data_IF_432301717552
#
_entry.id   IF_432301717552
#
_cell.length_a   1.000
_cell.length_b   1.000
_cell.length_c   1.000
_cell.angle_alpha   90.00
_cell.angle_beta   90.00
_cell.angle_gamma   90.00
#
_symmetry.space_group_name_H-M   'P 1'
#
loop_
_entity.id
_entity.type
_entity.pdbx_description
1 polymer ?
#
# COMPACT_ATOMS: atom_id res chain seq x y z
N UNK A 1 3.79 29.45 13.31
CA UNK A 1 3.17 28.10 13.43
C UNK A 1 3.70 27.26 12.49
N UNK A 2 5.14 26.53 13.18
CA UNK A 2 5.91 25.77 12.06
C UNK A 2 6.01 24.06 12.42
N UNK A 3 4.80 23.98 12.81
CA UNK A 3 4.74 22.48 12.86
C UNK A 3 5.07 21.81 11.51
N UNK A 4 5.77 20.93 11.27
CA UNK A 4 6.33 19.91 10.36
C UNK A 4 5.23 18.72 10.95
N UNK A 5 4.66 18.08 9.37
CA UNK A 5 4.34 16.84 9.62
C UNK A 5 4.28 15.69 8.77
N UNK A 6 4.74 14.70 8.98
CA UNK A 6 4.95 13.37 8.29
C UNK A 6 4.25 12.08 8.39
N UNK A 7 3.52 11.77 6.97
CA UNK A 7 2.67 10.89 6.91
C UNK A 7 3.31 9.19 6.36
N UNK A 8 2.92 8.37 7.16
CA UNK A 8 4.11 7.09 6.94
C UNK A 8 3.01 6.22 6.14
N UNK A 9 2.80 6.05 4.79
CA UNK A 9 1.64 4.79 4.51
C UNK A 9 1.90 3.76 4.55
N UNK A 10 1.58 2.82 4.47
CA UNK A 10 2.06 1.22 4.91
C UNK A 10 1.15 0.23 5.05
N UNK A 11 1.58 -1.12 4.70
CA UNK A 11 0.39 -2.55 4.36
C UNK A 11 0.68 -2.84 5.95
N UNK A 12 -1.09 -2.39 6.40
CA UNK A 12 -1.03 -3.07 7.66
C UNK A 12 -0.30 -4.29 8.38
N UNK A 13 -0.03 -4.55 9.12
CA UNK A 13 0.57 -6.05 10.02
C UNK A 13 1.67 -6.16 9.53
N UNK A 14 2.02 -6.23 8.00
CA UNK A 14 3.29 -6.54 7.77
C UNK A 14 4.49 -5.57 7.73
N UNK A 15 3.96 -4.32 7.56
CA UNK A 15 4.73 -3.00 7.55
C UNK A 15 4.82 -1.88 8.85
N UNK A 16 4.03 -2.72 9.35
CA UNK A 16 3.50 -1.59 10.84
C UNK A 16 4.79 -1.00 12.15
N UNK A 17 5.99 -2.70 12.10
CA UNK A 17 6.75 -2.24 12.80
C UNK A 17 7.85 -0.81 11.89
N UNK A 18 8.01 -1.30 10.93
CA UNK A 18 8.96 -0.28 9.87
C UNK A 18 8.36 1.31 10.00
N UNK A 19 6.85 1.57 9.60
CA UNK A 19 6.23 2.62 10.09
C UNK A 19 6.62 3.06 10.86
N UNK A 20 6.58 2.31 12.45
CA UNK A 20 6.58 3.11 13.82
C UNK A 20 8.80 3.17 13.98
N UNK A 21 9.37 2.55 13.32
CA UNK A 21 10.52 3.01 13.72
C UNK A 21 10.90 4.56 12.94
N UNK A 22 9.93 4.45 11.67
CA UNK A 22 10.42 5.52 11.01
C UNK A 22 9.60 6.89 12.01
N UNK A 23 8.59 6.49 11.90
CA UNK A 23 7.96 7.92 12.97
C UNK A 23 8.24 8.12 13.65
N UNK A 24 9.20 7.23 14.81
CA UNK A 24 9.40 7.10 16.11
C UNK A 24 11.12 8.08 16.06
N UNK A 25 11.73 7.63 14.46
CA UNK A 25 13.57 8.27 14.33
C UNK A 25 13.39 9.51 14.00
N UNK A 26 12.12 9.81 13.37
CA UNK A 26 11.76 11.36 13.22
C UNK A 26 12.20 12.02 14.11
N UNK A 27 10.79 12.25 15.32
CA UNK A 27 11.18 12.65 16.13
C UNK A 27 11.96 12.14 17.43
N UNK A 28 12.63 11.27 17.27
CA UNK A 28 14.39 10.90 17.55
C UNK A 28 15.28 11.72 17.27
N UNK A 29 15.13 11.92 15.88
CA UNK A 29 16.60 12.83 15.38
C UNK A 29 15.99 14.58 15.95
N UNK A 30 14.94 14.95 15.29
CA UNK A 30 14.31 16.05 15.59
C UNK A 30 14.89 16.61 17.18
N UNK A 31 14.89 15.64 18.08
CA UNK A 31 15.02 16.11 19.85
C UNK A 31 16.77 16.42 19.72
N UNK A 32 17.35 15.83 18.70
CA UNK A 32 18.76 16.68 18.63
C UNK A 32 18.96 17.64 18.31
N UNK A 33 18.13 18.07 17.97
CA UNK A 33 18.20 19.72 17.43
C UNK A 33 17.47 20.60 18.45
N UNK A 34 17.23 20.06 19.66
CA UNK A 34 16.14 20.92 21.14
C UNK A 34 14.49 20.77 20.16
N UNK A 35 13.63 20.45 19.27
CA UNK A 35 12.43 20.50 18.93
C UNK A 35 12.16 19.03 19.72
N UNK A 36 10.79 19.47 19.31
CA UNK A 36 9.81 18.07 20.12
C UNK A 36 8.85 17.86 18.82
N UNK A 37 8.47 16.63 19.49
CA UNK A 37 7.44 15.91 18.52
C UNK A 37 6.72 14.49 18.72
N UNK A 38 5.58 14.02 18.22
CA UNK A 38 5.11 12.90 18.69
C UNK A 38 4.68 12.20 17.54
N UNK A 39 4.61 10.40 17.78
CA UNK A 39 4.18 10.00 16.64
C UNK A 39 3.25 8.98 17.29
N UNK A 40 1.95 8.96 15.87
CA UNK A 40 0.98 8.38 16.70
C UNK A 40 0.50 7.55 15.50
N UNK A 41 -0.84 6.42 15.70
CA UNK A 41 -1.15 5.96 14.34
C UNK A 41 -2.60 6.12 13.96
N UNK A 42 -2.91 6.40 12.79
CA UNK A 42 -4.39 6.65 12.46
C UNK A 42 -5.72 5.72 13.38
N UNK A 43 -6.11 6.68 13.98
CA UNK A 43 -7.30 5.84 14.66
C UNK A 43 -8.11 4.78 14.14
N UNK A 44 -8.92 4.85 12.75
CA UNK A 44 -9.32 4.50 11.52
C UNK A 44 -9.10 3.45 10.91
N UNK A 45 -7.63 3.06 11.19
CA UNK A 45 -6.83 2.26 10.55
C UNK A 45 -7.02 0.84 12.16
N UNK A 46 -7.24 1.22 13.00
CA UNK A 46 -6.82 0.37 13.90
C UNK A 46 -8.61 -0.52 14.56
N UNK A 47 -8.52 -1.67 14.87
CA UNK A 47 -7.42 -2.53 14.66
C UNK A 47 -6.74 -2.87 12.73
N UNK A 48 -5.73 -2.99 13.00
CA UNK A 48 -4.82 -3.02 11.57
C UNK A 48 -5.71 -4.34 10.82
N UNK A 49 -5.07 -4.91 9.27
CA UNK A 49 -5.67 -5.90 9.20
C UNK A 49 -4.37 -6.14 7.75
N UNK A 50 -4.14 -7.32 7.69
CA UNK A 50 -3.09 -8.15 6.96
C UNK A 50 -3.43 -6.99 5.60
N UNK A 51 -2.53 -6.01 4.77
CA UNK A 51 -2.09 -5.53 3.75
C UNK A 51 -3.08 -4.31 2.98
N UNK A 52 -3.90 -4.08 4.74
CA UNK A 52 -4.62 -3.36 4.20
C UNK A 52 -3.77 -1.62 4.20
N UNK A 53 -3.82 -0.87 3.50
CA UNK A 53 -3.08 0.39 3.70
C UNK A 53 -3.56 1.20 5.21
N UNK A 54 -2.38 1.50 5.95
CA UNK A 54 -2.58 2.11 7.02
C UNK A 54 -1.37 3.81 7.21
N UNK A 55 -1.52 4.10 7.99
CA UNK A 55 -1.16 5.07 8.10
C UNK A 55 -0.71 5.70 9.85
N UNK A 56 0.49 6.42 9.58
CA UNK A 56 1.30 6.66 11.00
C UNK A 56 1.82 8.46 10.79
N UNK A 57 1.98 8.79 11.41
CA UNK A 57 2.50 10.51 11.64
C UNK A 57 3.33 10.75 12.61
N UNK A 58 4.10 11.32 12.08
CA UNK A 58 5.09 12.11 13.24
C UNK A 58 4.92 13.45 12.94
N UNK A 59 4.65 14.50 14.27
CA UNK A 59 4.26 15.73 13.78
C UNK A 59 5.91 15.81 14.66
N UNK A 60 6.68 17.19 14.31
CA UNK A 60 7.62 17.91 15.10
C UNK A 60 7.65 19.38 15.06
N UNK A 61 7.54 19.97 16.06
CA UNK A 61 7.15 21.43 16.67
C UNK A 61 8.57 22.15 17.41
N UNK A 62 8.81 23.40 16.88
CA UNK A 62 9.90 23.78 18.01
C UNK A 62 9.89 23.85 19.37
N UNK A 63 8.43 23.89 20.24
CA UNK A 63 8.17 24.04 21.69
C UNK A 63 6.83 23.55 21.55
N UNK A 64 6.81 22.85 22.81
CA UNK A 64 5.18 22.36 23.12
C UNK A 64 4.28 22.74 23.42
N UNK A 65 3.82 24.10 22.98
CA UNK A 65 3.16 24.96 22.88
C UNK A 65 2.93 24.87 21.41
N UNK A 66 3.36 24.91 20.50
CA UNK A 66 3.18 24.73 19.18
C UNK A 66 2.45 23.00 18.89
N UNK A 67 3.09 22.15 19.69
CA UNK A 67 2.63 20.86 19.34
C UNK A 67 1.47 20.35 19.74
N UNK A 68 1.14 21.13 21.05
CA UNK A 68 -0.24 20.81 21.32
C UNK A 68 -1.58 20.95 20.60
N UNK A 69 -1.68 21.80 19.78
CA UNK A 69 -2.67 22.10 18.57
C UNK A 69 -2.42 21.09 17.87
N UNK A 70 -1.65 19.91 17.63
CA UNK A 70 -1.33 19.24 16.48
C UNK A 70 -1.96 17.83 17.60
N UNK A 71 -1.59 17.54 18.81
CA UNK A 71 -2.21 16.47 19.82
C UNK A 71 -3.47 16.01 19.33
N UNK A 72 -4.45 16.58 19.56
CA UNK A 72 -5.81 16.09 19.75
C UNK A 72 -6.15 15.89 17.96
N UNK A 73 -5.72 15.44 17.30
CA UNK A 73 -6.16 15.33 15.78
C UNK A 73 -5.65 13.60 15.51
N UNK A 74 -7.30 13.24 14.69
CA UNK A 74 -6.99 11.95 14.49
C UNK A 74 -5.72 11.75 13.23
N UNK A 75 -5.81 12.52 12.45
CA UNK A 75 -4.60 12.74 10.85
C UNK A 75 -4.81 14.21 10.96
N UNK A 76 -3.60 14.60 10.23
CA UNK A 76 -3.04 15.81 9.92
C UNK A 76 -3.95 16.59 8.48
N UNK A 77 -4.15 17.75 8.76
CA UNK A 77 -5.31 18.05 7.78
C UNK A 77 -4.12 18.05 6.05
N UNK A 78 -2.84 18.74 6.42
CA UNK A 78 -1.62 18.52 5.49
C UNK A 78 -0.32 18.24 5.93
N UNK A 79 0.49 17.69 5.33
CA UNK A 79 1.86 16.86 5.37
C UNK A 79 2.82 17.89 4.88
N UNK A 80 4.42 17.96 5.37
CA UNK A 80 5.30 18.39 4.18
C UNK A 80 5.93 16.95 4.19
N UNK A 81 5.89 15.89 4.54
CA UNK A 81 6.53 14.94 3.52
C UNK A 81 5.36 13.46 3.76
N UNK A 82 5.05 13.03 2.69
CA UNK A 82 4.36 11.65 2.45
C UNK A 82 5.01 10.47 2.03
N UNK A 83 5.70 9.44 3.11
CA UNK A 83 6.22 8.27 2.88
C UNK A 83 5.41 6.88 2.34
N UNK A 84 5.80 6.68 1.60
CA UNK A 84 4.96 5.38 1.04
C UNK A 84 5.56 4.24 0.67
N UNK A 85 5.49 2.96 1.31
CA UNK A 85 6.89 2.02 1.88
C UNK A 85 6.90 0.87 0.84
N UNK A 86 5.28 1.31 -0.06
CA UNK A 86 5.24 -0.35 -1.23
C UNK A 86 4.32 0.75 -1.94
N UNK A 87 4.99 0.29 -3.63
CA UNK A 87 4.74 1.74 -4.63
C UNK A 87 3.35 1.23 -5.48
N UNK A 88 3.15 -0.02 -4.43
CA UNK A 88 1.52 -0.18 -5.15
C UNK A 88 0.48 0.94 -4.24
N UNK A 89 0.97 1.40 -3.50
CA UNK A 89 0.12 2.48 -2.52
C UNK A 89 0.41 3.38 -3.44
N UNK A 90 0.82 3.99 -4.42
CA UNK A 90 0.53 5.02 -5.29
C UNK A 90 -0.95 4.53 -6.29
N UNK A 91 -1.28 3.94 -6.22
CA UNK A 91 -2.95 3.43 -7.06
C UNK A 91 -3.67 3.69 -5.89
N UNK A 92 -3.36 4.39 -4.41
CA UNK A 92 -4.25 4.37 -4.03
C UNK A 92 -4.81 4.36 -2.88
N UNK A 93 -5.18 4.60 -1.96
CA UNK A 93 -5.34 4.54 -0.09
C UNK A 93 -6.92 4.52 0.50
N UNK A 94 -7.04 3.20 1.23
CA UNK A 94 -8.24 2.48 1.32
C UNK A 94 -8.21 2.30 2.81
N UNK A 95 -8.38 2.89 4.23
CA UNK A 95 -8.75 2.65 5.22
C UNK A 95 -10.31 1.67 5.21
N UNK A 96 -10.02 0.53 6.22
CA UNK A 96 -11.25 -0.17 6.48
C UNK A 96 -12.49 0.23 6.80
N UNK A 97 -12.40 1.76 7.61
CA UNK A 97 -13.21 3.03 7.85
C UNK A 97 -14.10 3.47 7.26
N UNK A 98 -14.14 3.24 5.73
CA UNK A 98 -15.54 3.60 5.00
C UNK A 98 -15.16 5.21 4.22
N UNK A 99 -13.87 5.34 4.09
CA UNK A 99 -13.28 6.95 3.67
C UNK A 99 -13.30 6.95 2.11
N UNK A 100 -13.79 5.76 1.49
CA UNK A 100 -13.48 5.42 -0.09
C UNK A 100 -11.86 5.52 -0.52
N UNK A 101 -11.75 5.94 -1.91
CA UNK A 101 -10.21 5.70 -2.09
C UNK A 101 -9.75 6.87 -1.95
N UNK A 102 -8.38 7.42 -0.89
CA UNK A 102 -7.38 8.80 -0.91
C UNK A 102 -6.68 8.16 -1.86
N UNK A 103 -5.97 9.53 -2.68
CA UNK A 103 -5.18 9.33 -3.04
C UNK A 103 -3.59 9.39 -2.63
N UNK A 104 -2.06 8.76 -2.18
CA UNK A 104 -1.20 8.90 -1.92
C UNK A 104 -0.48 9.92 -1.48
N UNK A 105 -0.78 10.97 -2.13
CA UNK A 105 -0.33 12.23 -2.35
C UNK A 105 -1.58 13.28 -1.73
N UNK A 106 -2.59 13.14 -1.19
CA UNK A 106 -4.20 13.52 -0.71
C UNK A 106 -3.64 15.01 0.53
N UNK A 107 -2.97 14.32 1.26
CA UNK A 107 -2.63 15.49 2.19
C UNK A 107 -1.04 16.52 1.56
N UNK A 108 -0.54 15.91 1.26
CA UNK A 108 0.63 16.96 0.54
C UNK A 108 0.69 18.24 0.32
N UNK A 109 1.37 19.10 1.07
CA UNK A 109 1.42 20.18 0.78
C UNK A 109 1.76 20.74 -0.57
N UNK A 110 1.66 21.78 -1.52
CA UNK A 110 2.24 22.47 -2.42
C UNK A 110 4.05 22.43 -2.04
N UNK A 111 4.37 21.94 -3.06
CA UNK A 111 5.94 21.71 -2.81
C UNK A 111 6.34 20.65 -1.85
N UNK A 112 5.81 19.83 -1.14
CA UNK A 112 5.94 18.70 -0.45
C UNK A 112 6.23 17.65 -0.83
N UNK A 113 6.94 17.16 -0.79
CA UNK A 113 7.64 15.50 -1.04
C UNK A 113 6.66 14.10 -0.62
N UNK A 114 6.69 13.68 -1.44
CA UNK A 114 6.32 12.05 -1.48
C UNK A 114 7.23 11.03 -1.89
N UNK A 115 7.54 10.30 -0.85
CA UNK A 115 8.83 9.36 -1.20
C UNK A 115 7.92 8.49 -0.98
N UNK A 116 8.84 7.33 -2.02
CA UNK A 116 8.12 6.00 -2.72
C UNK A 116 9.44 5.29 -2.78
N UNK A 117 9.15 3.96 -2.01
CA UNK A 117 10.30 2.40 -2.14
C UNK A 117 9.56 1.87 -3.41
N UNK A 118 10.69 2.10 -4.27
CA UNK A 118 10.12 1.25 -5.99
C UNK A 118 11.57 0.94 -6.51
N UNK A 119 11.64 -0.25 -7.20
CA UNK A 119 12.59 -0.36 -8.24
C UNK A 119 12.28 0.58 -9.78
N UNK A 120 11.08 0.60 -10.02
CA UNK A 120 10.30 1.72 -10.99
C UNK A 120 11.04 3.49 -10.82
N UNK A 121 11.40 3.86 -12.20
CA UNK A 121 11.71 5.15 -12.54
C UNK A 121 10.19 6.16 -12.08
N UNK A 122 10.56 7.23 -11.85
CA UNK A 122 9.44 8.52 -11.58
C UNK A 122 8.41 8.29 -12.51
N UNK A 123 9.27 8.77 -13.87
CA UNK A 123 8.37 8.48 -14.92
C UNK A 123 7.11 6.68 -15.55
N UNK A 124 7.48 6.00 -14.63
CA UNK A 124 6.92 4.77 -14.80
C UNK A 124 5.96 4.71 -13.23
N UNK A 125 6.14 5.77 -12.40
CA UNK A 125 5.22 5.73 -11.24
C UNK A 125 4.16 6.58 -11.49
N UNK A 126 4.28 8.06 -11.84
CA UNK A 126 3.38 9.43 -11.98
C UNK A 126 2.18 8.54 -12.64
N UNK A 127 2.22 7.86 -13.71
CA UNK A 127 0.90 7.37 -14.21
C UNK A 127 0.07 6.13 -13.26
N UNK A 128 0.58 6.15 -12.24
CA UNK A 128 -0.59 5.49 -10.86
C UNK A 128 -0.40 6.20 -9.90
N UNK A 129 -0.08 7.47 -9.78
CA UNK A 129 -0.16 8.14 -8.42
C UNK A 129 -1.54 9.02 -9.03
N UNK A 130 -2.71 9.26 -8.49
CA UNK A 130 -3.51 10.52 -8.68
C UNK A 130 -3.29 11.48 -9.03
N UNK A 131 -3.90 12.21 -10.49
CA UNK A 131 -3.66 13.89 -10.23
C UNK A 131 -3.94 14.99 -9.13
N UNK A 132 -2.74 15.66 -8.56
CA UNK A 132 -3.29 16.75 -7.90
C UNK A 132 -3.10 18.26 -8.84
N UNK A 133 -3.94 19.25 -7.75
CA UNK A 133 -3.64 20.51 -8.48
C UNK A 133 -2.51 21.17 -8.07
N UNK A 134 -1.94 20.73 -6.93
CA UNK A 134 -0.43 21.47 -6.87
C UNK A 134 0.88 20.50 -7.14
N UNK A 135 1.86 21.60 -7.48
CA UNK A 135 3.17 20.72 -7.74
C UNK A 135 3.68 20.15 -6.19
N UNK A 136 4.26 19.00 -6.49
CA UNK A 136 5.04 18.59 -5.69
C UNK A 136 6.58 17.52 -6.27
N UNK A 137 7.39 17.02 -5.07
CA UNK A 137 8.59 16.30 -5.47
C UNK A 137 7.85 14.80 -5.31
N UNK A 138 8.31 14.15 -6.26
CA UNK A 138 8.51 12.67 -6.00
C UNK A 138 9.69 12.16 -5.96
N UNK A 139 10.22 11.56 -4.47
CA UNK A 139 11.50 11.12 -4.11
C UNK A 139 11.26 9.79 -4.48
N UNK A 140 12.43 9.23 -5.05
CA UNK A 140 12.39 7.05 -5.30
C UNK A 140 13.55 6.89 -4.59
N UNK A 141 13.73 6.25 -2.96
CA UNK A 141 14.53 5.02 -2.60
C UNK A 141 14.10 3.80 -3.63
N UNK A 142 15.34 3.56 -4.03
CA UNK A 142 15.25 2.11 -4.97
C UNK A 142 15.52 1.09 -4.26
N UNK A 143 14.35 0.16 -4.24
CA UNK A 143 14.50 -0.96 -3.50
C UNK A 143 12.92 -1.66 -4.38
N UNK A 144 12.75 -3.28 -3.70
CA UNK A 144 11.57 -3.96 -3.48
C UNK A 144 10.72 -3.09 -2.44
N UNK A 145 9.67 -3.68 -2.21
CA UNK A 145 8.72 -3.31 -0.77
C UNK A 145 9.59 -4.24 0.37
N UNK A 146 9.87 -3.60 1.09
CA UNK A 146 10.13 -4.68 3.02
C UNK A 146 8.82 -5.11 3.26
N UNK A 147 8.94 -6.76 2.70
CA UNK A 147 8.00 -7.24 3.53
C UNK A 147 8.51 -8.56 3.95
N UNK A 148 8.19 -9.55 5.13
CA UNK A 148 8.23 -10.46 6.08
C UNK A 148 6.92 -11.01 6.03
N UNK A 149 6.86 -11.84 7.33
CA UNK A 149 6.22 -12.79 7.68
C UNK A 149 5.27 -12.18 8.47
N UNK A 150 4.11 -12.58 8.77
CA UNK A 150 3.12 -11.90 10.08
C UNK A 150 3.84 -11.41 11.36
N UNK A 151 4.11 -10.67 11.27
CA UNK A 151 4.65 -9.93 12.61
C UNK A 151 5.96 -9.65 12.65
N UNK A 152 6.89 -10.26 11.62
CA UNK A 152 8.18 -10.69 11.92
C UNK A 152 8.43 -8.53 10.84
N UNK A 153 9.40 -8.41 11.76
CA UNK A 153 10.81 -6.97 10.87
C UNK A 153 11.52 -7.15 10.35
N UNK A 154 11.67 -7.04 8.58
CA UNK A 154 12.64 -7.44 7.84
C UNK A 154 13.60 -5.98 8.41
N UNK A 155 14.69 -5.86 8.74
CA UNK A 155 15.89 -5.01 9.13
C UNK A 155 16.78 -5.14 8.01
N UNK A 156 15.92 -4.77 6.91
CA UNK A 156 17.02 -4.72 5.75
C UNK A 156 16.85 -2.91 4.83
N UNK A 157 17.17 -2.23 6.29
CA UNK A 157 17.56 -0.81 6.15
C UNK A 157 16.48 -0.06 5.25
N UNK A 158 15.49 -0.51 5.02
CA UNK A 158 14.38 0.21 4.17
C UNK A 158 13.88 1.54 4.82
N UNK A 159 13.66 1.83 6.62
CA UNK A 159 13.51 2.54 7.51
C UNK A 159 14.70 3.47 7.69
N UNK A 160 15.87 3.31 7.42
CA UNK A 160 17.05 3.75 7.60
C UNK A 160 17.22 5.04 6.13
N UNK A 161 16.89 4.21 5.05
CA UNK A 161 17.22 4.67 3.61
C UNK A 161 16.52 5.67 3.41
N UNK A 162 14.69 5.78 4.20
CA UNK A 162 13.51 6.55 4.46
C UNK A 162 14.29 7.65 5.26
N UNK A 163 14.49 7.61 6.44
CA UNK A 163 14.93 8.58 7.46
C UNK A 163 16.33 9.58 6.65
N UNK A 164 17.26 8.62 5.86
CA UNK A 164 18.72 9.06 5.15
C UNK A 164 17.78 10.19 4.14
N UNK A 165 16.92 10.25 3.84
CA UNK A 165 16.27 11.02 2.79
C UNK A 165 15.69 12.07 3.39
N UNK A 166 15.25 12.09 4.85
CA UNK A 166 14.60 13.51 4.96
C UNK A 166 15.60 14.89 5.19
N UNK A 167 16.46 14.26 5.80
CA UNK A 167 17.55 15.87 5.55
C UNK A 167 17.61 16.26 4.04
N UNK A 168 17.61 15.44 3.28
CA UNK A 168 17.70 16.25 2.01
C UNK A 168 16.38 16.90 1.21
N UNK A 169 14.83 15.95 1.64
CA UNK A 169 13.62 16.80 1.14
C UNK A 169 13.28 17.63 1.78
N UNK A 170 13.35 17.41 3.43
CA UNK A 170 12.88 18.48 4.35
C UNK A 170 13.45 18.80 5.00
N UNK A 171 14.56 19.58 5.01
CA UNK A 171 15.65 20.01 6.09
C UNK A 171 15.31 20.55 7.38
N UNK A 172 14.14 21.26 7.05
CA UNK A 172 13.61 21.68 8.80
C UNK A 172 13.05 20.83 9.66
N UNK A 173 12.72 19.88 9.23
CA UNK A 173 13.06 18.88 9.82
C UNK A 173 14.13 18.00 11.63
N UNK A 174 15.12 18.20 10.24
CA UNK A 174 16.52 18.00 11.20
C UNK A 174 17.62 17.59 10.09
N UNK A 175 18.88 18.01 10.06
CA UNK A 175 19.96 17.73 9.13
C UNK A 175 20.48 16.44 9.59
N UNK A 176 21.16 15.80 8.79
CA UNK A 176 22.01 13.97 9.30
C UNK A 176 22.75 14.32 10.31
N UNK A 177 23.58 15.10 10.77
CA UNK A 177 24.17 14.90 12.24
C UNK A 177 23.01 14.99 13.13
N UNK A 178 21.84 15.21 13.39
CA UNK A 178 20.76 14.82 14.15
C UNK A 178 20.22 13.11 14.23
N UNK A 179 19.97 12.99 12.72
CA UNK A 179 19.41 11.82 12.44
C UNK A 179 20.67 10.63 13.15
N UNK A 180 21.97 11.07 12.06
CA UNK A 180 22.98 9.77 12.70
C UNK A 180 23.49 9.81 14.30
N UNK A 181 23.28 10.89 14.99
CA UNK A 181 23.22 10.79 16.12
C UNK A 181 21.91 9.94 17.33
N UNK A 182 21.13 10.03 16.52
CA UNK A 182 19.53 9.51 17.03
C UNK A 182 19.86 8.14 16.38
N UNK A 183 20.70 7.70 15.14
CA UNK A 183 20.97 6.36 14.73
C UNK A 183 21.42 5.90 15.82
N UNK A 184 23.05 6.44 16.19
CA UNK A 184 23.29 5.83 16.98
C UNK A 184 23.11 5.65 18.15
N UNK A 185 22.28 6.48 18.94
CA UNK A 185 21.83 5.98 19.99
C UNK A 185 20.55 5.38 20.50
N UNK A 186 19.53 4.85 19.54
CA UNK A 186 18.49 4.13 19.67
C UNK A 186 18.89 2.56 18.82
N UNK A 187 19.70 2.40 18.08
CA UNK A 187 19.64 1.33 17.23
C UNK A 187 21.15 0.64 17.75
N UNK A 188 22.25 1.56 18.19
CA UNK A 188 23.74 1.42 18.10
C UNK A 188 24.35 0.73 17.14
N UNK A 189 23.98 1.15 15.67
CA UNK A 189 24.62 0.22 14.36
C UNK A 189 25.20 1.28 13.46
N UNK A 190 26.12 1.53 13.18
CA UNK A 190 27.32 2.13 12.61
C UNK A 190 26.56 1.60 10.67
N UNK A 191 26.28 0.64 10.83
CA UNK A 191 25.70 0.21 9.42
C UNK A 191 24.23 1.32 8.82
N UNK A 192 23.57 1.27 9.77
CA UNK A 192 22.17 1.56 9.94
C UNK A 192 22.50 3.38 9.37
N UNK A 193 23.59 3.77 10.18
CA UNK A 193 24.06 4.99 9.93
C UNK A 193 24.81 5.50 8.21
N UNK A 194 25.29 4.46 7.99
CA UNK A 194 26.08 4.56 6.47
C UNK A 194 24.78 4.33 6.05
N UNK A 195 23.94 3.25 6.13
CA UNK A 195 22.54 3.42 4.53
C UNK A 195 21.96 4.51 5.21
N UNK A 196 21.44 5.25 5.94
CA UNK A 196 21.07 6.34 6.39
C UNK A 196 21.91 7.75 5.08
N UNK A 197 23.18 7.57 5.30
CA UNK A 197 23.97 8.83 4.29
C UNK A 197 23.91 8.04 2.98
N UNK A 198 23.98 7.35 2.62
CA UNK A 198 23.64 6.63 1.12
C UNK A 198 22.30 6.62 0.56
N UNK A 199 21.86 6.62 1.52
CA UNK A 199 20.36 7.72 1.30
C UNK A 199 20.18 8.49 0.74
N UNK A 200 20.62 9.64 1.70
CA UNK A 200 20.85 11.16 1.09
C UNK A 200 21.68 11.51 0.25
N UNK A 201 22.78 11.22 -0.19
CA UNK A 201 23.25 11.21 -1.55
C UNK A 201 22.42 10.69 -2.41
N UNK A 202 21.75 9.44 -2.26
CA UNK A 202 21.78 8.89 -3.43
C UNK A 202 20.09 9.22 -3.83
N UNK A 203 19.16 9.65 -2.97
CA UNK A 203 17.70 9.61 -3.02
C UNK A 203 17.77 10.49 -4.51
N UNK A 204 16.66 9.90 -5.36
CA UNK A 204 16.48 10.21 -6.69
C UNK A 204 14.95 11.46 -6.55
N UNK A 205 15.05 12.52 -6.89
CA UNK A 205 13.52 13.70 -6.94
C UNK A 205 13.62 13.94 -8.11
N UNK A 206 12.34 13.91 -8.50
CA UNK A 206 11.50 14.53 -9.56
C UNK A 206 10.59 15.24 -9.51
N UNK A 207 10.18 16.75 -10.04
CA UNK A 207 9.60 17.61 -9.76
C UNK A 207 8.10 16.95 -10.06
N UNK A 208 6.92 17.27 -9.70
CA UNK A 208 5.78 16.50 -10.67
C UNK A 208 4.93 17.88 -10.69
N UNK A 209 4.44 18.39 -11.78
CA UNK A 209 3.83 19.42 -12.03
C UNK A 209 2.17 19.33 -11.47
N UNK A 210 1.68 20.40 -11.53
CA UNK A 210 0.30 19.94 -11.49
C UNK A 210 -0.28 19.19 -12.51
N UNK A 211 -1.80 18.05 -12.62
CA UNK A 211 -2.47 17.75 -13.52
C UNK A 211 -1.55 16.18 -14.00
N UNK A 212 0.15 16.33 -13.39
CA UNK A 212 0.40 15.60 -13.65
C UNK A 212 0.12 13.84 -13.32
N UNK A 213 -0.23 12.56 -13.76
CA UNK A 213 -0.61 11.82 -12.42
C UNK A 213 -1.71 10.59 -13.09
N UNK A 214 -2.89 9.45 -12.84
CA UNK A 214 -3.42 9.57 -13.22
C UNK A 214 -4.89 10.19 -13.21
N UNK A 215 -5.78 10.21 -13.94
CA UNK A 215 -6.95 10.50 -14.35
C UNK A 215 -8.13 9.99 -13.45
N UNK A 216 -7.88 8.78 -13.29
CA UNK A 216 -8.77 8.17 -12.35
C UNK A 216 -9.38 9.05 -11.01
N UNK A 217 -10.74 9.00 -11.04
CA UNK A 217 -11.50 10.00 -9.78
C UNK A 217 -11.58 9.20 -9.03
N UNK A 218 -11.21 9.04 -7.52
CA UNK A 218 -11.20 7.91 -6.50
C UNK A 218 -12.39 8.71 -6.08
N UNK A 219 -13.13 7.30 -6.34
CA UNK A 219 -14.65 7.08 -5.31
C UNK A 219 -14.74 7.36 -3.99
N UNK A 220 -15.84 8.19 -3.59
CA UNK A 220 -15.96 8.04 -2.18
C UNK A 220 -17.41 7.55 -1.58
N UNK A 221 -18.11 7.86 -0.44
CA UNK A 221 -19.13 7.39 0.04
C UNK A 221 -19.79 8.64 0.70
N UNK A 222 -20.78 8.82 0.53
CA UNK A 222 -21.84 9.79 1.06
C UNK A 222 -21.70 9.21 2.62
N UNK A 223 -21.04 9.79 3.52
CA UNK A 223 -21.11 9.16 5.08
C UNK A 223 -22.97 10.19 5.64
N UNK A 224 -23.34 9.35 6.44
CA UNK A 224 -24.82 9.99 6.89
C UNK A 224 -24.23 10.77 8.05
N UNK A 225 -25.20 11.92 7.93
CA UNK A 225 -25.18 13.32 8.83
C UNK A 225 -25.80 12.48 10.29
N UNK A 226 -25.28 12.87 11.36
CA UNK A 226 -26.46 12.99 12.77
C UNK A 226 -27.69 12.40 13.15
N UNK A 227 -28.29 12.99 12.00
CA UNK A 227 -29.70 12.71 11.71
C UNK A 227 -30.41 11.70 10.99
N UNK A 228 -29.31 11.44 9.79
CA UNK A 228 -29.83 9.88 9.05
C UNK A 228 -28.87 8.83 9.74
N UNK A 229 -28.08 8.67 10.66
CA UNK A 229 -27.39 7.43 11.77
C UNK A 229 -28.72 7.20 11.87
N UNK A 230 -28.61 5.52 11.73
CA UNK A 230 -29.43 4.72 12.50
C UNK A 230 -29.27 4.80 13.86
N UNK A 231 -29.98 4.40 14.88
CA UNK A 231 -29.98 4.10 16.53
C UNK A 231 -28.95 3.47 17.03
N UNK A 232 -28.62 2.17 15.87
CA UNK A 232 -27.73 0.93 16.69
C UNK A 232 -26.89 0.81 15.40
N UNK A 233 -25.54 0.00 15.62
CA UNK A 233 -24.96 -0.76 14.41
C UNK A 233 -25.78 -1.49 13.72
N UNK A 234 -26.05 -1.42 12.34
CA UNK A 234 -26.61 -2.78 11.93
C UNK A 234 -25.24 -3.31 10.77
N UNK A 235 -25.41 -4.54 10.86
CA UNK A 235 -24.25 -5.31 10.09
C UNK A 235 -25.41 -5.81 8.76
N UNK A 236 -25.31 -5.14 7.58
CA UNK A 236 -26.41 -5.87 7.24
C UNK A 236 -25.81 -7.06 6.33
N UNK A 237 -26.20 -8.11 6.18
CA UNK A 237 -25.80 -9.28 5.04
C UNK A 237 -25.44 -8.74 3.66
N UNK A 238 -24.43 -9.39 2.82
CA UNK A 238 -24.25 -9.58 1.61
C UNK A 238 -25.27 -10.61 0.96
N UNK A 239 -26.20 -9.41 -0.19
CA UNK A 239 -27.01 -10.77 -1.21
C UNK A 239 -26.15 -12.11 -1.76
N UNK A 240 -26.60 -13.16 -2.35
CA UNK A 240 -26.15 -14.36 -2.56
C UNK A 240 -25.14 -13.72 -3.83
N UNK A 241 -25.97 -12.70 -4.51
CA UNK A 241 -25.45 -12.86 -5.99
C UNK A 241 -26.43 -13.39 -6.91
N UNK A 242 -26.22 -13.70 -8.20
CA UNK A 242 -26.92 -13.78 -9.47
C UNK A 242 -26.62 -13.62 -10.71
N UNK A 243 -27.23 -13.89 -11.89
CA UNK A 243 -26.98 -14.48 -12.68
C UNK A 243 -26.02 -13.90 -14.07
N UNK A 244 -24.88 -14.34 -14.20
CA UNK A 244 -23.65 -13.25 -14.87
C UNK A 244 -24.31 -12.75 -16.20
N UNK A 245 -24.14 -11.32 -15.79
CA UNK A 245 -25.07 -10.04 -16.65
C UNK A 245 -24.42 -10.52 -18.12
N UNK A 246 -25.57 -10.11 -18.95
CA UNK A 246 -24.93 -10.36 -20.60
C UNK A 246 -25.01 -11.91 -21.17
N UNK A 247 -25.20 -12.72 -20.28
CA UNK A 247 -24.94 -14.37 -20.62
C UNK A 247 -25.84 -15.17 -20.06
N UNK A 248 -26.42 -16.04 -20.96
CA UNK A 248 -27.28 -17.11 -20.50
C UNK A 248 -25.89 -18.33 -19.42
N UNK A 249 -26.71 -18.54 -18.30
CA UNK A 249 -25.77 -19.09 -17.42
C UNK A 249 -24.62 -18.67 -16.71
N UNK A 250 -23.90 -19.11 -15.90
CA UNK A 250 -22.87 -18.28 -14.83
C UNK A 250 -23.18 -17.57 -13.51
N UNK A 251 -22.40 -17.31 -12.64
CA UNK A 251 -22.62 -16.44 -11.49
C UNK A 251 -22.00 -15.56 -11.06
N UNK A 252 -22.34 -14.77 -10.24
CA UNK A 252 -21.71 -13.39 -9.88
C UNK A 252 -22.08 -13.14 -8.43
N UNK A 253 -21.23 -13.58 -7.59
CA UNK A 253 -21.50 -13.01 -6.49
C UNK A 253 -21.36 -11.41 -5.73
N UNK A 254 -22.32 -11.26 -5.16
CA UNK A 254 -22.65 -9.38 -4.89
C UNK A 254 -21.76 -9.48 -3.56
N UNK A 255 -21.05 -8.25 -3.85
CA UNK A 255 -20.19 -7.81 -3.20
C UNK A 255 -20.57 -6.49 -2.37
N UNK A 256 -19.67 -6.47 -1.43
CA UNK A 256 -19.91 -4.56 -0.44
C UNK A 256 -19.69 -3.73 -0.99
N UNK A 257 -20.32 -2.96 -1.67
CA UNK A 257 -20.64 -1.59 -2.42
C UNK A 257 -19.39 -0.64 -1.83
N UNK A 258 -19.37 -0.64 -0.05
CA UNK A 258 -18.71 0.23 0.49
C UNK A 258 -17.31 -0.39 1.15
N UNK A 259 -16.71 -1.24 0.18
CA UNK A 259 -15.18 -1.76 0.40
C UNK A 259 -14.92 -2.22 -0.62
N UNK A 260 -14.10 -1.72 -1.31
CA UNK A 260 -13.53 -2.28 -2.81
C UNK A 260 -12.00 -2.95 -2.25
N UNK A 261 -11.44 -3.27 -2.49
CA UNK A 261 -10.35 -4.68 -1.79
C UNK A 261 -8.86 -4.37 -2.61
N UNK A 262 -8.94 -3.52 -3.78
CA UNK A 262 -8.26 -3.92 -5.12
C UNK A 262 -7.09 -2.87 -4.51
N UNK A 263 -7.14 -1.47 -3.50
CA UNK A 263 -5.79 -0.78 -2.89
C UNK A 263 -5.19 -1.89 -1.76
N UNK A 264 -5.43 -3.22 -1.52
CA UNK A 264 -4.71 -3.94 -0.15
C UNK A 264 -3.73 -5.19 -1.61
N UNK A 265 -3.48 -4.97 -2.11
CA UNK A 265 -3.01 -5.36 -3.18
C UNK A 265 -1.21 -4.92 -3.26
N UNK A 266 -0.48 -5.76 -3.27
CA UNK A 266 1.03 -5.45 -3.62
C UNK A 266 0.84 -6.56 -5.00
N UNK A 267 0.08 -7.65 -5.07
CA UNK A 267 0.35 -8.17 -6.19
C UNK A 267 -1.03 -8.94 -6.63
N UNK A 268 -1.41 -9.28 -7.91
CA UNK A 268 -2.83 -9.60 -8.49
C UNK A 268 -2.75 -11.38 -9.25
N UNK A 269 -3.77 -11.83 -8.81
CA UNK A 269 -3.78 -13.49 -9.82
C UNK A 269 -3.65 -12.85 -11.06
N UNK A 270 -3.31 -13.60 -11.88
CA UNK A 270 -3.61 -13.79 -13.37
C UNK A 270 -3.67 -15.13 -14.00
N UNK A 271 -4.66 -15.14 -14.65
CA UNK A 271 -5.16 -16.97 -15.03
C UNK A 271 -5.08 -17.05 -16.43
N UNK A 272 -4.16 -18.18 -16.53
CA UNK A 272 -4.41 -19.21 -18.09
C UNK A 272 -5.43 -19.70 -18.16
N UNK A 273 -6.36 -18.84 -19.03
CA UNK A 273 -7.70 -20.12 -18.93
C UNK A 273 -7.43 -21.06 -20.16
N UNK A 274 -6.37 -21.10 -20.43
CA UNK A 274 -6.19 -22.65 -21.53
C UNK A 274 -5.71 -23.45 -20.72
N UNK A 275 -5.13 -23.01 -19.87
CA UNK A 275 -4.85 -24.36 -18.80
C UNK A 275 -5.38 -24.69 -17.64
N UNK A 276 -6.68 -24.22 -17.53
CA UNK A 276 -7.75 -24.21 -16.37
C UNK A 276 -8.70 -24.90 -17.08
N UNK A 277 -8.15 -26.54 -15.75
CA UNK A 277 -9.23 -27.23 -16.16
C UNK A 277 -10.54 -27.42 -15.05
N UNK A 278 -10.92 -26.20 -14.59
CA UNK A 278 -12.34 -25.76 -14.11
C UNK A 278 -12.69 -26.74 -12.57
N UNK A 279 -11.55 -26.93 -12.07
CA UNK A 279 -11.84 -27.39 -10.91
C UNK A 279 -12.22 -26.95 -9.90
N UNK A 280 -12.64 -25.88 -9.91
CA UNK A 280 -13.27 -24.77 -8.59
C UNK A 280 -12.51 -24.93 -7.74
N UNK A 281 -11.75 -25.33 -7.42
CA UNK A 281 -10.52 -25.11 -5.88
C UNK A 281 -10.39 -23.34 -5.72
N UNK A 282 -10.07 -22.66 -6.75
CA UNK A 282 -9.77 -21.24 -6.77
C UNK A 282 -10.90 -19.91 -6.15
N UNK A 283 -12.08 -20.94 -6.69
CA UNK A 283 -13.21 -20.41 -6.44
C UNK A 283 -13.34 -20.75 -4.91
N UNK A 284 -13.60 -21.51 -4.53
CA UNK A 284 -14.15 -22.30 -3.44
C UNK A 284 -13.21 -22.00 -2.23
N UNK A 285 -12.08 -21.54 -2.21
CA UNK A 285 -10.98 -21.65 -0.95
C UNK A 285 -10.76 -19.67 -1.25
N UNK A 286 -11.24 -18.94 -2.41
CA UNK A 286 -11.23 -17.57 -2.21
C UNK A 286 -11.89 -17.31 -0.89
N UNK A 287 -11.17 -16.26 0.03
CA UNK A 287 -11.87 -16.03 1.12
C UNK A 287 -13.05 -14.73 1.01
N UNK A 288 -12.69 -13.75 -0.26
CA UNK A 288 -12.99 -12.97 -0.24
C UNK A 288 -14.02 -13.32 -0.99
N UNK A 289 -14.39 -14.27 -1.96
CA UNK A 289 -15.42 -14.87 -3.35
C UNK A 289 -15.13 -13.56 -4.50
N UNK A 290 -14.04 -13.54 -4.70
CA UNK A 290 -13.67 -12.70 -5.74
C UNK A 290 -13.90 -13.12 -7.25
N UNK A 291 -13.74 -14.34 -7.20
CA UNK A 291 -14.13 -14.85 -8.69
C UNK A 291 -15.30 -15.26 -8.87
N UNK A 292 -15.70 -14.62 -9.90
CA UNK A 292 -17.01 -15.17 -10.91
C UNK A 292 -17.05 -16.30 -11.91
N UNK A 293 -17.81 -17.17 -11.74
CA UNK A 293 -18.21 -18.38 -12.46
C UNK A 293 -18.79 -17.70 -13.70
N UNK A 294 -17.73 -18.08 -14.90
CA UNK A 294 -18.26 -17.76 -16.05
C UNK A 294 -19.33 -18.28 -17.05
N UNK A 295 -20.37 -17.96 -18.20
CA UNK A 295 -21.06 -18.79 -18.84
C UNK A 295 -20.37 -19.95 -19.02
N UNK A 296 -19.42 -20.20 -19.76
CA UNK A 296 -18.36 -21.12 -19.97
C UNK A 296 -17.38 -22.13 -19.04
N UNK A 297 -17.59 -22.02 -17.93
CA UNK A 297 -17.68 -22.73 -16.50
C UNK A 297 -16.13 -22.42 -15.76
N UNK A 298 -15.43 -21.19 -16.73
CA UNK A 298 -13.74 -20.92 -16.00
C UNK A 298 -14.53 -20.41 -15.29
N UNK A 299 -13.50 -19.42 -14.20
CA UNK A 299 -13.70 -19.09 -12.81
C UNK A 299 -12.06 -17.32 -13.06
N UNK A 300 -13.30 -16.50 -13.11
CA UNK A 300 -12.68 -14.79 -13.61
C UNK A 300 -12.49 -14.27 -12.40
N UNK A 301 -11.16 -13.37 -11.83
CA UNK A 301 -11.28 -13.20 -10.44
C UNK A 301 -11.85 -11.60 -10.79
N UNK A 302 -12.99 -10.81 -10.54
CA UNK A 302 -12.90 -9.61 -10.33
C UNK A 302 -11.77 -8.35 -9.58
N UNK A 303 -11.25 -7.90 -10.07
CA UNK A 303 -10.18 -7.24 -9.58
C UNK A 303 -10.76 -6.38 -9.08
N UNK A 304 -11.60 -5.37 -8.98
CA UNK A 304 -12.00 -4.25 -7.61
C UNK A 304 -11.91 -5.52 -6.28
N UNK A 305 -12.93 -6.64 -6.34
CA UNK A 305 -13.16 -7.27 -5.18
C UNK A 305 -11.91 -8.15 -4.23
N UNK A 306 -10.59 -8.16 -5.39
CA UNK A 306 -9.57 -9.02 -4.91
C UNK A 306 -8.70 -8.34 -3.91
N UNK A 307 -8.71 -8.91 -2.86
CA UNK A 307 -7.23 -8.51 -2.18
C UNK A 307 -6.02 -8.62 -2.31
N UNK A 308 -5.67 -9.58 -3.33
CA UNK A 308 -4.45 -10.24 -3.86
C UNK A 308 -3.90 -11.29 -2.67
N UNK A 309 -4.84 -12.01 -1.74
CA UNK A 309 -3.95 -12.58 -0.67
C UNK A 309 -3.17 -13.88 -1.47
N UNK A 310 -3.38 -14.54 -2.73
CA UNK A 310 -2.19 -15.26 -3.54
C UNK A 310 -2.99 -17.13 -3.04
N UNK A 311 -4.15 -17.25 -2.21
CA UNK A 311 -4.54 -18.19 -1.88
C UNK A 311 -4.56 -19.01 -3.39
N UNK A 312 -5.28 -18.55 -4.55
CA UNK A 312 -5.69 -19.37 -5.96
C UNK A 312 -4.98 -19.70 -6.45
N UNK A 313 -3.41 -19.53 -6.57
CA UNK A 313 -2.26 -19.51 -6.91
C UNK A 313 -1.61 -21.06 -6.27
N UNK A 314 -1.91 -20.78 -4.93
CA UNK A 314 -1.15 -21.96 -4.00
C UNK A 314 -2.22 -23.13 -3.79
N UNK A 315 -3.34 -23.17 -4.26
CA UNK A 315 -4.14 -24.24 -4.39
C UNK A 315 -4.66 -24.67 -5.89
N UNK A 316 -4.48 -23.68 -6.69
CA UNK A 316 -4.55 -24.45 -7.94
C UNK A 316 -3.73 -25.51 -8.37
N UNK A 317 -4.19 -26.77 -8.79
CA UNK A 317 -3.57 -28.04 -9.07
C UNK A 317 -2.65 -28.38 -10.44
N UNK A 318 -3.16 -26.91 -11.06
CA UNK A 318 -2.44 -27.04 -12.60
C UNK A 318 -1.14 -25.81 -12.77
N UNK A 319 -0.17 -26.52 -12.62
CA UNK A 319 0.74 -25.86 -12.75
C UNK A 319 1.17 -24.23 -13.99
N UNK A 320 0.95 -23.04 -13.35
CA UNK A 320 0.77 -21.95 -13.81
C UNK A 320 -0.41 -21.35 -14.21
N UNK A 321 -1.24 -22.45 -14.25
CA UNK A 321 -2.50 -21.72 -14.11
C UNK A 321 -3.12 -20.51 -13.81
N UNK A 322 -2.49 -19.89 -12.72
CA UNK A 322 -2.97 -19.14 -11.57
C UNK A 322 -1.36 -18.38 -11.61
N UNK A 323 -1.56 -17.38 -11.55
CA UNK A 323 0.32 -16.90 -10.93
C UNK A 323 -0.09 -15.31 -10.34
N UNK A 324 0.66 -15.33 -9.30
CA UNK A 324 0.02 -13.85 -8.73
C UNK A 324 2.06 -12.90 -9.42
N UNK A 325 1.34 -11.81 -9.91
CA UNK A 325 1.91 -11.05 -10.35
C UNK A 325 1.75 -8.91 -9.84
N UNK A 326 3.04 -8.58 -9.58
CA UNK A 326 3.34 -7.31 -9.29
C UNK A 326 2.03 -6.15 -9.41
N UNK A 327 1.45 -6.08 -8.55
CA UNK A 327 0.18 -4.75 -8.82
C UNK A 327 0.89 -3.73 -10.02
N UNK A 328 2.42 -2.94 -9.83
CA UNK A 328 2.39 -2.00 -10.30
C UNK A 328 2.33 -2.27 -11.91
N UNK A 329 2.50 -3.90 -12.36
CA UNK A 329 2.38 -4.45 -13.48
C UNK A 329 1.08 -3.99 -14.32
N UNK A 330 -0.23 -3.15 -13.97
CA UNK A 330 -1.31 -3.23 -13.85
C UNK A 330 -1.79 -2.06 -14.21
N UNK A 331 -2.74 -1.17 -14.88
CA UNK A 331 -3.17 -0.01 -14.86
C UNK A 331 -4.56 0.24 -14.60
N UNK A 332 -5.67 -1.06 -15.11
CA UNK A 332 -6.56 -1.14 -14.43
C UNK A 332 -7.60 -2.38 -14.08
N UNK A 333 -8.65 -2.64 -13.30
CA UNK A 333 -9.40 -3.66 -12.75
C UNK A 333 -10.12 -4.90 -13.49
N UNK A 334 -10.23 -4.64 -15.28
CA UNK A 334 -11.05 -5.32 -15.88
C UNK A 334 -10.68 -7.02 -16.26
N UNK A 335 -12.09 -7.71 -16.42
CA UNK A 335 -12.20 -8.85 -16.46
C UNK A 335 -11.17 -9.57 -17.41
N UNK A 336 -9.98 -9.86 -16.91
CA UNK A 336 -9.31 -11.32 -17.75
C UNK A 336 -9.86 -12.42 -19.01
N UNK A 337 -11.14 -12.27 -18.17
CA UNK A 337 -11.88 -13.63 -19.09
C UNK A 337 -12.64 -13.04 -20.23
N UNK A 338 -13.23 -11.62 -19.97
CA UNK A 338 -13.26 -11.00 -21.44
C UNK A 338 -12.34 -10.93 -22.55
N UNK A 339 -11.49 -10.64 -21.92
CA UNK A 339 -10.22 -10.34 -22.16
C UNK A 339 -9.66 -11.41 -23.68
N UNK A 340 -9.47 -12.76 -22.65
CA UNK A 340 -9.26 -13.84 -23.22
C UNK A 340 -10.31 -14.43 -24.51
N UNK A 341 -11.59 -14.04 -24.29
CA UNK A 341 -12.50 -14.37 -24.80
C UNK A 341 -12.65 -13.81 -26.57
N UNK A 342 -12.43 -12.55 -26.15
CA UNK A 342 -12.25 -11.58 -27.22
C UNK A 342 -11.30 -11.63 -28.38
N UNK A 343 -9.84 -12.17 -27.63
CA UNK A 343 -8.60 -12.71 -27.96
C UNK A 343 -8.31 -13.45 -28.05
N UNK A 344 -8.14 -14.08 -27.75
CA UNK A 344 -7.28 -15.81 -27.44
C UNK A 344 -5.75 -15.15 -27.51
N UNK A 345 -5.43 -15.35 -28.78
CA UNK A 345 -4.13 -15.03 -29.59
C UNK A 345 -3.46 -13.65 -28.58
N UNK A 346 -3.80 -12.46 -28.64
CA UNK A 346 -3.52 -11.56 -28.02
C UNK A 346 -3.62 -11.69 -26.50
N UNK A 347 -4.52 -12.44 -25.57
CA UNK A 347 -4.54 -12.55 -24.45
C UNK A 347 -3.01 -13.77 -23.86
N UNK A 348 -2.81 -14.45 -24.50
CA UNK A 348 -1.70 -15.58 -24.55
C UNK A 348 -0.40 -14.25 -25.07
N UNK A 349 -0.60 -14.06 -25.66
CA UNK A 349 0.64 -12.47 -25.46
C UNK A 349 0.91 -11.78 -24.33
N UNK A 350 -0.10 -11.25 -24.03
CA UNK A 350 -0.61 -10.60 -22.66
C UNK A 350 -0.16 -11.31 -21.63
N UNK A 351 -0.29 -12.77 -21.52
CA UNK A 351 -0.99 -13.10 -20.10
C UNK A 351 1.49 -13.56 -20.17
N UNK A 352 1.62 -14.29 -21.77
CA UNK A 352 3.49 -13.90 -21.30
C UNK A 352 4.20 -13.07 -21.16
N UNK A 353 3.37 -11.82 -21.37
CA UNK A 353 4.82 -10.72 -20.69
C UNK A 353 4.14 -10.53 -19.53
N UNK A 354 3.33 -10.73 -18.88
CA UNK A 354 3.25 -10.76 -17.18
C UNK A 354 3.40 -11.24 -16.63
N UNK A 355 3.73 -12.65 -17.06
CA UNK A 355 4.09 -13.64 -16.21
C UNK A 355 5.73 -13.80 -16.58
N UNK A 356 6.65 -13.19 -17.72
CA UNK A 356 7.78 -13.02 -18.03
C UNK A 356 8.38 -13.21 -16.45
N UNK A 357 8.49 -12.05 -15.63
CA UNK A 357 8.84 -11.75 -14.72
C UNK A 357 8.26 -11.81 -13.78
N UNK A 358 8.29 -13.61 -12.98
CA UNK A 358 7.46 -14.34 -11.62
C UNK A 358 8.88 -13.25 -10.43
N UNK A 359 8.19 -11.96 -9.62
CA UNK A 359 8.70 -11.93 -8.25
C UNK A 359 8.31 -13.10 -7.47
N UNK A 360 9.63 -13.57 -6.44
CA UNK A 360 8.76 -14.77 -5.45
C UNK A 360 7.34 -13.91 -4.73
N UNK A 361 6.75 -14.33 -4.35
CA UNK A 361 5.77 -14.05 -3.44
C UNK A 361 6.20 -13.45 -2.46
N UNK A 362 5.52 -11.76 -2.13
CA UNK A 362 6.38 -11.11 -1.33
C UNK A 362 5.02 -11.04 0.19
N UNK A 363 4.06 -11.13 0.00
CA UNK A 363 3.26 -11.63 1.01
C UNK A 363 2.92 -13.04 1.16
N UNK A 364 1.72 -13.47 2.28
CA UNK A 364 1.15 -14.46 2.87
C UNK A 364 2.01 -15.48 2.69
N UNK A 365 0.66 -16.58 3.19
CA UNK A 365 1.42 -17.82 3.27
C UNK A 365 1.25 -18.74 2.08
N UNK A 366 2.53 -19.05 2.51
CA UNK A 366 3.06 -19.91 1.05
C UNK A 366 3.59 -21.34 1.66
N UNK A 367 3.51 -22.18 2.76
CA UNK A 367 3.67 -23.29 3.41
C UNK A 367 3.66 -23.07 4.96
N UNK A 368 3.54 -24.29 5.14
CA UNK A 368 3.66 -24.92 6.84
C UNK A 368 5.21 -24.80 6.88
N UNK A 369 4.93 -23.80 8.41
CA UNK A 369 6.71 -23.52 8.97
C UNK A 369 7.19 -22.62 8.09
N UNK A 370 6.99 -21.60 7.14
CA UNK A 370 7.41 -20.03 6.95
C UNK A 370 8.17 -19.40 8.17
N UNK A 371 7.09 -18.90 8.65
CA UNK A 371 7.71 -18.39 10.19
C UNK A 371 9.19 -18.84 10.77
N UNK A 372 8.84 -20.31 10.74
CA UNK A 372 9.97 -20.92 11.87
C UNK A 372 11.75 -20.76 11.19
N UNK A 373 11.55 -20.29 9.85
CA UNK A 373 12.65 -20.52 8.65
C UNK A 373 12.84 -18.30 8.78
N UNK A 374 12.10 -17.79 8.86
CA UNK A 374 12.20 -16.61 8.77
C UNK A 374 12.46 -15.34 9.95
N UNK A 375 14.00 -15.21 10.26
CA UNK A 375 14.66 -14.26 11.49
C UNK A 375 13.65 -13.88 12.29
N UNK A 376 12.71 -14.42 12.94
CA UNK A 376 11.98 -13.11 14.01
C UNK A 376 13.00 -12.42 14.87
N UNK A 377 12.96 -11.35 14.14
CA UNK A 377 13.70 -9.97 14.68
C UNK A 377 12.10 -9.66 15.44
N UNK A 378 11.82 -10.08 16.61
CA UNK A 378 10.42 -9.52 17.71
C UNK A 378 11.21 -8.90 18.61
N UNK A 379 11.01 -7.22 18.45
CA UNK A 379 11.31 -5.98 18.60
C UNK A 379 10.03 -5.25 19.57
N UNK A 380 9.78 -5.24 20.85
CA UNK A 380 8.43 -5.46 21.61
C UNK A 380 8.28 -4.08 21.20
#
# INVERSE_FOLDING_TARGET
MSTTAVEVIYRGIFQRTMAKHITRGIVLAARKEGKVGIAFGRYGDSPERNGIPAKQFAIVAANDEELQGSIAKYEPTEVDVTIAVDDALCKGVESWAWYGLQPVNKLLKENGTLIVTSTKSAEELIPHIHKKDVAYNLAIIKGKASFSGLWVYKNDHTDMRMLGALPRVAPHLFGSPALEAAIREEWKDDLKVASAEKSFERVQIRKVKPDEGSPEIPFSFTMPGWKSMEEGLVVRAIPLGGHFEGYDGGYRPERNPYFKKFTTRTMRPVVDFAKCTKCTLCWLQCPDSCFDVTPDGYYDANMEACCGCGVCEAVCPVDKCVTMVNETQFEDNKSQWEMWTKDKNGYAGWLAKKIEHRPERSHGFHHRGQYEGEKIEQID
#
